data_IF_951628678169
#
_entry.id   IF_951628678169
#
_cell.length_a   1.000
_cell.length_b   1.000
_cell.length_c   1.000
_cell.angle_alpha   90.00
_cell.angle_beta   90.00
_cell.angle_gamma   90.00
#
_symmetry.space_group_name_H-M   'P 1'
#
loop_
_entity.id
_entity.type
_entity.pdbx_description
1 polymer ?
#
# COMPACT_ATOMS: atom_id res chain seq x y z
N UNK A 1 -10.27 -10.24 -52.16
CA UNK A 1 -9.74 -8.64 -51.62
C UNK A 1 -10.32 -8.24 -50.51
N UNK A 2 -10.10 -9.07 -48.98
CA UNK A 2 -10.92 -8.81 -48.11
C UNK A 2 -10.07 -7.80 -47.12
N UNK A 3 -10.64 -6.65 -46.73
CA UNK A 3 -10.09 -5.95 -45.87
C UNK A 3 -10.44 -6.37 -44.30
N UNK A 4 -9.23 -6.70 -43.32
CA UNK A 4 -9.27 -6.73 -42.36
C UNK A 4 -9.66 -5.12 -41.49
N UNK A 5 -10.11 -5.22 -40.78
CA UNK A 5 -10.17 -3.86 -39.88
C UNK A 5 -9.47 -4.11 -38.41
N UNK A 6 -9.02 -2.46 -38.59
CA UNK A 6 -7.41 -3.03 -38.05
C UNK A 6 -8.43 -2.82 -36.10
N UNK A 7 -7.26 -2.68 -35.55
CA UNK A 7 -7.52 -3.22 -33.78
C UNK A 7 -8.06 -1.72 -33.03
N UNK A 8 -8.59 -1.73 -32.76
CA UNK A 8 -9.58 -0.17 -31.90
C UNK A 8 -8.59 -0.19 -31.05
N UNK A 9 -7.87 1.18 -30.37
CA UNK A 9 -7.19 1.23 -29.40
C UNK A 9 -8.41 1.56 -28.12
N UNK A 10 -8.30 0.49 -27.31
CA UNK A 10 -8.78 0.88 -25.72
C UNK A 10 -7.96 1.79 -25.29
N UNK A 11 -8.04 2.82 -25.16
CA UNK A 11 -7.02 3.60 -23.93
C UNK A 11 -7.89 3.56 -23.06
N UNK A 12 -7.74 2.55 -22.76
CA UNK A 12 -7.96 2.55 -20.05
C UNK A 12 -8.16 3.83 -20.12
N UNK A 13 -9.22 4.40 -19.25
CA UNK A 13 -9.56 5.54 -19.03
C UNK A 13 -8.55 5.57 -17.84
N UNK A 14 -7.60 6.68 -17.98
CA UNK A 14 -7.22 7.43 -16.41
C UNK A 14 -7.97 7.42 -15.50
N UNK A 15 -8.25 6.99 -14.07
CA UNK A 15 -8.88 7.43 -13.12
C UNK A 15 -9.09 8.80 -13.11
N UNK A 16 -10.25 9.49 -12.82
CA UNK A 16 -11.12 10.87 -12.54
C UNK A 16 -9.69 11.05 -11.06
N UNK A 17 -9.39 12.89 -10.87
CA UNK A 17 -9.21 13.06 -10.01
C UNK A 17 -10.13 12.39 -8.35
N UNK A 18 -9.37 12.39 -7.38
CA UNK A 18 -9.89 11.46 -5.94
C UNK A 18 -10.65 12.75 -5.66
N UNK A 19 -12.34 12.35 -5.34
CA UNK A 19 -12.81 13.31 -5.06
C UNK A 19 -11.94 14.23 -3.91
N UNK A 20 -11.96 15.27 -3.41
CA UNK A 20 -11.75 16.37 -2.90
C UNK A 20 -11.89 15.49 -1.23
N UNK A 21 -10.78 15.93 -0.25
CA UNK A 21 -11.39 15.47 1.74
C UNK A 21 -12.49 16.22 1.95
N UNK A 22 -13.49 15.99 2.13
CA UNK A 22 -14.88 16.24 2.81
C UNK A 22 -14.47 17.12 3.98
N UNK A 23 -14.11 18.96 4.15
CA UNK A 23 -14.73 19.40 5.13
C UNK A 23 -15.32 19.08 6.34
N UNK A 24 -16.01 18.45 6.25
CA UNK A 24 -16.67 18.20 7.49
C UNK A 24 -16.03 16.43 7.97
N UNK A 25 -15.84 15.41 7.03
CA UNK A 25 -15.29 14.39 7.80
C UNK A 25 -14.58 14.84 9.41
N UNK A 26 -15.00 13.79 10.09
CA UNK A 26 -14.28 13.54 11.23
C UNK A 26 -12.96 13.39 11.41
N UNK A 27 -11.99 13.64 11.55
CA UNK A 27 -10.34 13.29 11.92
C UNK A 27 -10.41 12.18 11.56
N UNK A 28 -9.72 11.09 11.16
CA UNK A 28 -9.94 9.72 11.30
C UNK A 28 -8.18 9.69 12.75
N UNK A 29 -8.55 8.23 13.35
CA UNK A 29 -7.65 8.14 14.11
C UNK A 29 -6.16 8.32 13.80
N UNK A 30 -5.14 8.97 14.67
CA UNK A 30 -4.04 9.04 14.41
C UNK A 30 -3.52 8.29 14.02
N UNK A 31 -2.96 8.14 13.19
CA UNK A 31 -2.45 6.49 12.51
C UNK A 31 -0.88 5.95 13.11
N UNK A 32 -0.02 6.76 13.58
CA UNK A 32 1.06 6.67 14.27
C UNK A 32 0.42 6.35 15.64
N UNK A 33 -0.35 6.59 16.32
CA UNK A 33 -0.83 6.53 17.67
C UNK A 33 -1.66 5.03 17.75
N UNK A 34 -2.35 4.65 16.52
CA UNK A 34 -2.82 3.38 16.63
C UNK A 34 -1.75 2.32 16.08
N UNK A 35 -0.65 2.30 15.04
CA UNK A 35 0.48 1.62 14.74
C UNK A 35 1.31 1.76 16.36
N UNK A 36 1.61 2.83 17.02
CA UNK A 36 2.45 2.55 18.45
C UNK A 36 1.59 1.58 19.00
N UNK A 37 0.21 1.50 18.91
CA UNK A 37 -0.40 0.50 20.14
C UNK A 37 -0.11 -0.50 19.89
N UNK A 38 -0.18 -0.84 18.59
CA UNK A 38 0.10 -2.02 17.74
C UNK A 38 1.54 -3.00 17.78
N UNK A 39 2.41 -1.83 17.88
CA UNK A 39 3.70 -2.49 18.20
C UNK A 39 3.88 -2.67 19.88
N UNK A 40 3.25 -2.17 20.68
CA UNK A 40 3.35 -1.80 21.60
C UNK A 40 3.03 -3.53 22.40
N UNK A 41 1.92 -3.65 21.67
CA UNK A 41 1.29 -5.08 22.23
C UNK A 41 1.84 -6.44 21.68
N UNK A 42 2.24 -6.25 20.24
CA UNK A 42 3.35 -7.18 19.82
C UNK A 42 4.79 -7.34 20.60
N UNK A 43 4.96 -6.10 21.10
CA UNK A 43 6.24 -6.37 21.66
C UNK A 43 6.56 -7.36 23.01
N UNK A 44 5.27 -6.77 23.37
CA UNK A 44 4.85 -7.45 24.80
C UNK A 44 4.13 -9.33 24.36
N UNK A 45 3.93 -9.35 23.07
CA UNK A 45 3.98 -10.79 23.14
C UNK A 45 4.81 -11.39 22.76
N UNK A 46 6.04 -10.80 22.07
CA UNK A 46 6.80 -11.27 20.67
C UNK A 46 8.39 -11.17 21.57
N UNK A 47 8.17 -9.39 22.07
CA UNK A 47 9.51 -9.39 22.76
C UNK A 47 9.85 -8.52 21.40
N UNK A 48 11.17 -7.54 21.16
CA UNK A 48 11.46 -6.64 20.39
C UNK A 48 12.85 -6.75 19.94
N UNK A 49 13.58 -8.43 20.14
CA UNK A 49 14.53 -8.40 20.15
C UNK A 49 14.92 -8.37 18.56
N UNK A 50 16.11 -8.89 17.66
CA UNK A 50 16.77 -8.89 16.02
C UNK A 50 16.12 -10.32 15.60
N UNK A 51 15.16 -11.35 16.36
CA UNK A 51 14.16 -12.40 15.72
C UNK A 51 13.05 -12.03 15.44
N UNK A 52 12.91 -11.01 16.23
CA UNK A 52 10.94 -10.27 15.99
C UNK A 52 11.13 -9.29 15.11
N UNK A 53 12.01 -8.53 14.67
CA UNK A 53 12.75 -7.40 13.96
C UNK A 53 12.50 -8.36 12.29
N UNK A 54 13.54 -9.04 12.41
CA UNK A 54 13.46 -9.86 11.47
C UNK A 54 12.23 -10.66 10.74
N UNK A 55 11.19 -11.05 11.86
CA UNK A 55 10.06 -11.55 11.43
C UNK A 55 8.77 -10.66 11.02
N UNK A 56 9.01 -9.51 11.69
CA UNK A 56 8.07 -8.32 10.46
C UNK A 56 8.78 -7.70 9.57
N UNK A 57 9.57 -7.76 9.19
CA UNK A 57 10.78 -7.86 7.66
C UNK A 57 9.96 -8.94 6.72
N UNK A 58 9.78 -9.71 7.31
CA UNK A 58 9.48 -10.92 6.73
C UNK A 58 7.82 -10.96 6.37
N UNK A 59 7.07 -10.80 7.48
CA UNK A 59 5.37 -10.00 7.46
C UNK A 59 5.03 -9.10 6.29
N UNK A 60 6.13 -8.16 5.54
CA UNK A 60 6.34 -7.33 4.21
C UNK A 60 6.23 -8.02 2.90
N UNK A 61 6.83 -9.78 3.29
CA UNK A 61 6.69 -10.06 1.62
C UNK A 61 5.32 -11.34 1.65
N UNK A 62 5.20 -11.35 3.09
CA UNK A 62 4.25 -12.15 2.76
C UNK A 62 2.58 -11.17 2.41
N UNK A 63 2.27 -10.47 3.16
CA UNK A 63 1.22 -9.28 2.65
C UNK A 63 1.32 -8.77 1.50
N UNK A 64 3.05 -8.91 0.43
CA UNK A 64 3.00 -8.35 -0.84
C UNK A 64 2.64 -9.54 -1.78
N UNK A 65 2.45 -10.48 -1.07
CA UNK A 65 2.08 -12.11 -1.82
C UNK A 65 1.07 -12.22 -1.84
N UNK A 66 0.08 -11.53 -0.40
CA UNK A 66 -1.74 -11.49 -0.37
C UNK A 66 -2.23 -10.70 -1.87
N UNK A 67 -1.19 -9.27 -1.75
CA UNK A 67 -1.92 -8.61 -2.76
C UNK A 67 -1.49 -9.16 -4.28
N UNK A 68 -0.65 -9.90 -4.35
CA UNK A 68 -0.30 -10.12 -5.59
C UNK A 68 -1.37 -11.24 -6.05
N UNK A 69 -1.79 -12.15 -4.48
CA UNK A 69 -2.88 -13.03 -4.73
C UNK A 69 -4.40 -12.69 -5.35
N UNK A 70 -4.50 -11.68 -4.83
CA UNK A 70 -5.98 -11.24 -4.67
C UNK A 70 -6.14 -10.17 -6.09
N UNK A 71 -5.07 -9.95 -6.86
CA UNK A 71 -5.19 -9.53 -7.83
C UNK A 71 -5.30 -10.62 -9.05
N UNK A 72 -4.17 -11.40 -8.88
CA UNK A 72 -4.74 -12.52 -9.76
C UNK A 72 -6.06 -13.52 -9.50
N UNK A 73 -6.55 -13.07 -8.40
CA UNK A 73 -8.05 -13.70 -8.19
C UNK A 73 -8.78 -12.56 -8.79
N UNK A 74 -8.96 -11.68 -8.77
CA UNK A 74 -9.55 -10.69 -8.97
C UNK A 74 -9.72 -10.61 -10.82
N UNK A 75 -8.69 -10.40 -11.24
CA UNK A 75 -8.45 -10.74 -12.85
C UNK A 75 -8.79 -12.23 -13.43
N UNK A 76 -8.94 -13.26 -12.55
CA UNK A 76 -9.65 -14.55 -12.93
C UNK A 76 -7.92 -15.29 -13.49
N UNK A 77 -7.16 -14.72 -13.43
CA UNK A 77 -5.87 -15.72 -13.88
C UNK A 77 -6.11 -17.13 -14.19
N UNK A 78 -6.70 -17.58 -12.80
CA UNK A 78 -6.64 -18.96 -12.70
C UNK A 78 -7.86 -18.95 -13.62
N UNK A 79 -7.98 -19.82 -15.02
CA UNK A 79 -9.23 -20.35 -15.58
C UNK A 79 -10.55 -21.09 -14.57
N UNK A 80 -9.61 -22.28 -13.65
CA UNK A 80 -10.49 -23.41 -12.63
C UNK A 80 -11.23 -22.31 -11.73
N UNK A 81 -10.55 -21.59 -11.26
CA UNK A 81 -10.92 -20.40 -9.85
C UNK A 81 -12.03 -19.43 -10.50
N UNK A 82 -11.88 -19.23 -11.84
CA UNK A 82 -12.51 -17.84 -12.09
C UNK A 82 -12.38 -16.91 -11.36
N UNK A 83 -13.13 -15.58 -11.10
CA UNK A 83 -12.74 -14.34 -10.42
C UNK A 83 -13.50 -14.54 -9.06
N UNK A 84 -12.57 -14.54 -8.15
CA UNK A 84 -12.61 -14.82 -6.51
C UNK A 84 -12.25 -13.65 -5.41
N UNK A 85 -11.91 -12.58 -6.35
CA UNK A 85 -11.38 -11.27 -5.30
C UNK A 85 -12.16 -10.19 -5.85
N UNK A 86 -12.09 -8.70 -5.42
CA UNK A 86 -12.72 -7.91 -5.91
C UNK A 86 -11.24 -6.68 -5.78
N UNK A 87 -11.41 -5.44 -6.83
CA UNK A 87 -10.96 -4.44 -6.43
C UNK A 87 -10.70 -3.91 -4.40
N UNK A 88 -11.60 -4.04 -3.92
CA UNK A 88 -11.46 -3.83 -2.62
C UNK A 88 -10.74 -4.81 -1.76
N UNK A 89 -10.70 -6.02 -2.53
CA UNK A 89 -10.16 -6.88 -1.68
C UNK A 89 -8.42 -6.50 -1.85
N UNK A 90 -8.39 -6.46 -3.42
CA UNK A 90 -6.27 -6.11 -3.43
C UNK A 90 -6.35 -4.56 -2.25
N UNK A 91 -7.09 -3.55 -2.58
CA UNK A 91 -7.46 -2.34 -1.93
C UNK A 91 -6.79 -3.04 -0.60
N UNK A 92 -7.69 -3.91 0.31
CA UNK A 92 -7.35 -4.42 1.56
C UNK A 92 -5.73 -4.81 2.01
N UNK A 93 -5.64 -5.19 1.17
CA UNK A 93 -4.05 -6.06 1.14
C UNK A 93 -3.13 -5.18 0.87
N UNK A 94 -3.71 -4.02 0.37
CA UNK A 94 -2.35 -2.95 0.41
C UNK A 94 -2.69 -1.56 1.32
N UNK A 95 -3.58 -2.20 1.94
CA UNK A 95 -3.24 -1.31 3.91
C UNK A 95 -2.43 -2.66 4.51
N UNK A 96 -3.06 -3.40 4.69
CA UNK A 96 -2.24 -4.22 5.37
C UNK A 96 -0.57 -4.26 5.10
N UNK A 97 -0.01 -4.09 3.66
CA UNK A 97 0.98 -3.99 3.18
C UNK A 97 1.93 -2.60 4.37
N UNK A 98 0.79 -1.86 3.83
CA UNK A 98 1.13 -0.16 4.70
C UNK A 98 1.18 -0.68 5.92
N UNK A 99 0.71 -1.12 6.75
CA UNK A 99 0.43 -1.27 8.14
C UNK A 99 1.51 -2.01 8.77
N UNK A 100 1.99 -2.98 7.73
CA UNK A 100 3.64 -3.95 8.44
C UNK A 100 4.80 -3.39 7.85
N UNK A 101 4.76 -2.61 7.41
CA UNK A 101 5.45 -1.25 6.64
C UNK A 101 5.69 -0.33 8.14
N UNK A 102 5.12 -0.20 8.38
CA UNK A 102 4.90 1.09 9.55
C UNK A 102 5.11 0.42 11.07
N UNK A 103 5.01 -0.74 11.34
CA UNK A 103 4.90 -1.65 12.15
C UNK A 103 6.42 -1.64 12.32
N UNK A 104 7.04 -2.63 11.00
CA UNK A 104 8.60 -2.73 11.47
C UNK A 104 9.23 -1.85 11.17
N UNK A 105 8.97 -0.67 10.82
CA UNK A 105 9.73 0.69 11.02
C UNK A 105 9.96 0.99 12.12
N UNK A 106 9.22 0.76 13.50
CA UNK A 106 9.41 1.05 14.42
C UNK A 106 11.03 0.60 15.51
N UNK A 107 11.01 -0.55 14.71
CA UNK A 107 12.02 -1.51 14.59
C UNK A 107 13.87 -0.76 14.25
N UNK A 108 13.44 0.25 13.50
CA UNK A 108 14.56 0.65 13.32
C UNK A 108 15.02 2.47 13.58
N UNK A 109 13.92 3.33 14.21
CA UNK A 109 13.61 4.58 14.60
C UNK A 109 13.10 4.79 15.81
N UNK A 110 13.24 5.58 17.09
CA UNK A 110 12.52 6.30 17.73
C UNK A 110 11.40 7.29 17.54
N UNK A 111 11.78 7.91 16.33
CA UNK A 111 10.82 8.52 15.33
C UNK A 111 10.32 8.61 14.45
N UNK A 112 9.49 7.39 14.34
CA UNK A 112 8.68 6.84 12.78
C UNK A 112 7.56 7.89 12.22
N UNK A 113 7.25 8.57 12.93
CA UNK A 113 6.48 9.68 12.01
C UNK A 113 6.98 10.85 11.29
N UNK A 114 7.85 10.99 12.45
CA UNK A 114 8.84 12.34 11.63
C UNK A 114 10.14 11.78 10.39
N UNK A 115 10.39 10.35 10.59
CA UNK A 115 11.12 10.28 10.08
C UNK A 115 10.36 10.00 8.61
N UNK A 116 9.58 9.26 8.39
CA UNK A 116 8.14 9.20 7.58
C UNK A 116 7.62 10.56 6.77
N UNK A 117 7.90 11.96 7.25
CA UNK A 117 7.32 12.93 6.81
C UNK A 117 8.44 13.17 6.42
N UNK A 118 9.51 13.24 6.82
CA UNK A 118 11.20 14.04 6.26
C UNK A 118 11.22 13.21 4.43
N UNK A 119 10.98 11.77 4.51
CA UNK A 119 11.12 11.27 3.57
C UNK A 119 9.40 11.70 2.43
N UNK A 120 8.91 11.84 2.81
CA UNK A 120 7.31 12.05 2.00
C UNK A 120 7.99 13.36 1.54
N UNK A 121 8.09 14.39 2.04
CA UNK A 121 9.25 15.94 1.59
C UNK A 121 9.82 15.54 0.62
N UNK A 122 10.64 14.72 1.05
CA UNK A 122 12.26 14.36 -0.17
C UNK A 122 11.53 14.26 -1.29
N UNK A 123 10.31 13.12 -1.33
CA UNK A 123 10.09 12.58 -2.59
C UNK A 123 8.79 13.89 -3.42
N UNK A 124 8.09 14.52 -2.51
CA UNK A 124 7.58 15.73 -2.83
C UNK A 124 8.54 16.70 -3.74
N UNK A 125 9.59 17.26 -3.30
CA UNK A 125 11.04 17.98 -3.55
C UNK A 125 10.92 17.64 -5.14
N UNK A 126 11.41 15.87 -4.87
CA UNK A 126 11.96 15.88 -6.24
C UNK A 126 10.74 15.43 -7.53
N UNK A 127 9.53 14.86 -7.18
CA UNK A 127 8.44 15.13 -8.46
C UNK A 127 8.08 16.93 -8.62
N UNK A 128 8.15 17.53 -7.93
CA UNK A 128 8.06 19.30 -8.26
C UNK A 128 9.58 19.41 -9.44
N UNK A 129 10.66 19.62 -9.27
CA UNK A 129 11.74 19.44 -9.37
C UNK A 129 11.77 18.59 -11.20
N UNK A 130 10.64 17.54 -11.24
CA UNK A 130 10.72 17.08 -12.87
C UNK A 130 9.58 17.89 -13.81
N UNK A 131 8.82 17.87 -12.62
CA UNK A 131 7.17 18.95 -13.47
C UNK A 131 7.88 20.33 -14.19
N UNK A 132 8.77 21.04 -13.19
CA UNK A 132 9.48 22.10 -13.53
C UNK A 132 10.57 22.30 -14.94
N UNK A 133 11.02 21.10 -15.12
CA UNK A 133 11.91 20.75 -16.39
C UNK A 133 11.26 20.62 -17.46
N UNK A 134 9.95 20.29 -17.59
CA UNK A 134 9.60 19.91 -19.11
C UNK A 134 8.66 21.75 -19.46
#
# INVERSE_FOLDING_TARGET
MTQHPAPGSDRGSVPGPVPGIDPGAVPGPDIWAVVGELVGWLDERNGSGPQETALRLLKLTEESGEVAQAYLGMTGQNPRKGTTHTSADVAGELCDVIVSAMVALHSFTDRPARLFTDRLGAIERRSRAFHESE
#
